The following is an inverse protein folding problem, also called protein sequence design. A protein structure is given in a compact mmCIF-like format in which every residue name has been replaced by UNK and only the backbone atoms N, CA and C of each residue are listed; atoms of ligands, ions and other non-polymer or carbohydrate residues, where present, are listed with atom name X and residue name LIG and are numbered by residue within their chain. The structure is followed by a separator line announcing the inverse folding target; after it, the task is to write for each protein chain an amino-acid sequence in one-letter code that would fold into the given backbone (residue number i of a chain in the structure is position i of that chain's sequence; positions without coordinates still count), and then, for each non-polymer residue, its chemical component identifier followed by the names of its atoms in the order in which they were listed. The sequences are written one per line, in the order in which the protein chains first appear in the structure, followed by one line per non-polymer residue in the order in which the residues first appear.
data_IF_533101754082
#
_entry.id   IF_533101754082
#
_cell.length_a   1.000
_cell.length_b   1.000
_cell.length_c   1.000
_cell.angle_alpha   90.00
_cell.angle_beta   90.00
_cell.angle_gamma   90.00
#
_symmetry.space_group_name_H-M   'P 1'
#
loop_
_entity.id
_entity.type
_entity.pdbx_description
1 polymer ?
#
# COMPACT_ATOMS: atom_id res chain seq x y z
N UNK A 1 6.42 -31.85 -4.70
CA UNK A 1 7.87 -31.90 -3.67
C UNK A 1 8.39 -31.47 -4.33
N UNK A 2 9.61 -30.37 -4.58
CA UNK A 2 10.49 -29.92 -5.43
C UNK A 2 11.46 -31.06 -5.96
N UNK A 3 11.78 -30.73 -7.54
CA UNK A 3 12.27 -31.93 -7.92
C UNK A 3 13.97 -32.13 -8.10
N UNK A 4 14.19 -33.11 -7.58
CA UNK A 4 15.61 -33.10 -7.42
C UNK A 4 16.27 -33.18 -8.67
N UNK A 5 15.63 -33.27 -9.92
CA UNK A 5 16.78 -33.49 -11.21
C UNK A 5 17.28 -31.92 -11.65
N UNK A 6 18.29 -31.64 -10.79
CA UNK A 6 18.79 -30.26 -10.82
C UNK A 6 18.18 -29.52 -11.26
N UNK A 7 16.89 -29.22 -11.78
CA UNK A 7 16.31 -28.23 -11.60
C UNK A 7 15.97 -26.73 -11.25
N UNK A 8 16.17 -27.46 -9.91
CA UNK A 8 16.19 -26.37 -8.63
C UNK A 8 17.47 -25.83 -8.02
N UNK A 9 17.71 -24.35 -7.85
CA UNK A 9 19.19 -24.45 -7.65
C UNK A 9 18.98 -24.07 -6.30
N UNK A 10 20.54 -24.89 -6.30
CA UNK A 10 20.87 -25.19 -4.84
C UNK A 10 22.09 -24.37 -4.94
N UNK A 11 21.85 -24.36 -3.34
CA UNK A 11 23.24 -23.33 -2.18
C UNK A 11 24.00 -24.30 -1.76
N UNK A 12 25.19 -23.81 -1.70
CA UNK A 12 26.14 -24.10 -0.52
C UNK A 12 26.60 -23.73 0.75
N UNK A 13 25.72 -23.66 1.79
CA UNK A 13 26.10 -23.44 2.77
C UNK A 13 27.22 -22.95 3.40
N UNK A 14 28.24 -23.89 3.02
CA UNK A 14 29.64 -23.39 3.64
C UNK A 14 30.56 -22.17 2.89
N UNK A 15 30.12 -22.39 1.59
CA UNK A 15 30.25 -20.98 0.90
C UNK A 15 29.59 -19.47 1.26
N UNK A 16 27.80 -20.01 1.47
CA UNK A 16 27.13 -18.46 1.88
C UNK A 16 26.77 -19.28 3.48
N UNK A 17 27.45 -18.71 4.28
CA UNK A 17 26.97 -18.78 6.20
C UNK A 17 25.80 -18.50 6.23
N UNK A 18 25.66 -17.38 5.34
CA UNK A 18 23.56 -16.78 5.74
C UNK A 18 22.82 -16.80 4.69
N UNK A 19 21.93 -17.71 4.66
CA UNK A 19 20.71 -18.11 3.74
C UNK A 19 19.76 -17.51 4.37
N UNK A 20 18.94 -16.57 3.54
CA UNK A 20 17.65 -16.03 4.18
C UNK A 20 16.32 -17.01 2.84
N UNK A 21 15.01 -17.66 2.93
CA UNK A 21 14.32 -18.44 1.88
C UNK A 21 13.07 -18.42 3.10
N UNK A 22 12.44 -18.85 1.57
CA UNK A 22 10.77 -19.18 1.45
C UNK A 22 10.56 -20.79 1.72
N UNK A 23 9.95 -21.42 3.15
CA UNK A 23 10.20 -22.93 3.46
C UNK A 23 8.70 -23.14 3.33
N UNK A 24 8.06 -23.94 2.59
CA UNK A 24 6.87 -24.63 2.13
C UNK A 24 6.51 -25.43 3.10
N UNK A 25 5.43 -25.62 4.10
CA UNK A 25 4.62 -26.11 4.96
C UNK A 25 3.60 -26.95 4.07
N UNK A 26 3.28 -28.33 4.10
CA UNK A 26 2.92 -29.31 3.98
C UNK A 26 2.13 -30.25 4.76
N UNK A 27 0.67 -30.36 4.74
CA UNK A 27 -0.40 -30.84 5.14
C UNK A 27 -0.38 -32.57 4.40
N UNK A 28 -0.34 -33.14 5.30
CA UNK A 28 -0.94 -34.63 4.18
C UNK A 28 -2.11 -34.60 4.85
N UNK A 29 -2.97 -34.51 3.58
CA UNK A 29 -4.97 -35.25 4.02
C UNK A 29 -5.05 -36.61 4.21
N UNK A 30 -6.14 -36.85 4.86
CA UNK A 30 -6.44 -38.33 4.45
C UNK A 30 -6.14 -39.12 3.39
N UNK A 31 -6.39 -38.54 1.68
CA UNK A 31 -6.12 -39.19 1.09
C UNK A 31 -4.69 -39.16 0.52
N UNK A 32 -3.83 -39.03 1.06
CA UNK A 32 -2.48 -39.36 1.42
C UNK A 32 -1.89 -38.26 0.10
N UNK A 33 -2.70 -37.21 -0.12
CA UNK A 33 -2.27 -36.27 -1.08
C UNK A 33 -1.86 -34.78 0.06
N UNK A 34 -0.31 -34.70 -0.18
CA UNK A 34 0.29 -33.24 0.40
C UNK A 34 -0.52 -32.11 0.18
N UNK A 35 -1.00 -31.49 0.83
CA UNK A 35 -1.49 -29.92 0.43
C UNK A 35 -0.52 -28.93 1.09
N UNK A 36 -0.40 -28.09 0.52
CA UNK A 36 0.66 -26.58 0.79
C UNK A 36 0.12 -25.56 1.50
N UNK A 37 -0.26 -25.48 2.91
CA UNK A 37 -1.09 -25.12 3.55
C UNK A 37 -0.41 -23.44 3.91
N UNK A 38 0.91 -23.47 3.67
CA UNK A 38 1.50 -21.64 4.15
C UNK A 38 2.92 -21.63 3.44
N UNK A 39 3.87 -21.04 4.22
CA UNK A 39 5.15 -20.37 3.69
C UNK A 39 5.41 -19.49 4.81
N UNK A 40 6.86 -20.19 5.48
CA UNK A 40 7.64 -19.45 6.25
C UNK A 40 8.75 -18.79 5.71
N UNK A 41 8.91 -17.92 5.90
CA UNK A 41 10.40 -16.49 6.06
C UNK A 41 11.50 -17.58 6.54
N UNK A 42 12.47 -17.86 6.61
CA UNK A 42 13.67 -18.40 7.58
C UNK A 42 14.72 -17.99 7.35
N UNK A 43 15.77 -17.35 8.05
CA UNK A 43 16.85 -16.96 7.84
C UNK A 43 17.80 -17.80 8.58
N UNK A 44 18.99 -18.85 7.86
CA UNK A 44 19.83 -19.99 8.47
C UNK A 44 21.47 -19.31 8.69
N UNK A 45 22.08 -19.58 9.44
CA UNK A 45 23.02 -19.17 9.77
C UNK A 45 24.35 -20.00 10.42
N UNK A 46 25.07 -20.33 9.63
CA UNK A 46 26.48 -20.98 10.07
C UNK A 46 27.37 -20.57 10.60
N UNK A 47 27.03 -21.07 12.11
CA UNK A 47 27.85 -20.47 12.90
C UNK A 47 29.57 -21.19 13.54
N UNK A 48 30.34 -21.11 13.41
CA UNK A 48 31.69 -21.68 14.29
C UNK A 48 31.55 -22.17 15.57
N UNK A 49 32.31 -23.05 16.16
CA UNK A 49 32.04 -23.77 17.79
C UNK A 49 32.16 -22.45 18.42
N UNK A 50 33.09 -21.64 18.48
CA UNK A 50 33.51 -20.16 19.06
C UNK A 50 32.51 -19.24 18.76
N UNK A 51 32.16 -18.84 17.83
CA UNK A 51 31.12 -18.12 17.68
C UNK A 51 29.56 -18.61 18.81
N UNK A 52 29.08 -20.24 18.48
CA UNK A 52 28.26 -20.51 19.17
C UNK A 52 28.03 -20.53 20.52
N UNK A 53 29.83 -20.48 21.09
CA UNK A 53 29.84 -20.63 22.52
C UNK A 53 29.86 -19.11 23.19
N UNK A 54 29.64 -18.16 22.35
CA UNK A 54 29.77 -16.66 22.57
C UNK A 54 28.00 -16.46 22.51
N UNK A 55 27.22 -16.87 21.73
CA UNK A 55 25.95 -16.50 21.74
C UNK A 55 25.28 -17.97 21.87
N UNK A 56 25.38 -18.45 22.65
CA UNK A 56 24.51 -19.49 22.99
C UNK A 56 22.89 -19.66 22.53
N UNK A 57 22.52 -20.57 21.60
CA UNK A 57 21.06 -20.17 21.30
C UNK A 57 20.23 -20.95 22.73
N UNK A 58 18.76 -20.57 22.95
CA UNK A 58 18.35 -21.20 23.75
C UNK A 58 18.20 -20.85 25.38
N UNK A 59 19.21 -20.73 26.04
CA UNK A 59 19.18 -20.12 27.09
C UNK A 59 18.39 -19.36 27.65
N UNK A 60 17.61 -18.24 26.83
CA UNK A 60 16.61 -17.31 27.29
C UNK A 60 17.05 -15.96 27.69
N UNK A 61 18.38 -16.22 27.92
CA UNK A 61 19.16 -14.95 28.56
C UNK A 61 19.08 -13.56 27.52
N UNK A 62 19.25 -13.87 26.76
CA UNK A 62 18.91 -12.42 25.84
C UNK A 62 17.94 -12.28 25.03
N UNK A 63 17.46 -11.17 24.80
CA UNK A 63 16.01 -10.71 23.40
C UNK A 63 16.84 -11.86 22.31
N UNK A 64 15.20 -12.24 21.75
CA UNK A 64 15.64 -12.58 20.23
C UNK A 64 15.98 -11.73 19.58
N UNK A 65 16.62 -12.11 18.33
CA UNK A 65 17.10 -11.78 17.33
C UNK A 65 16.02 -10.52 16.70
N UNK A 66 16.00 -9.36 16.90
CA UNK A 66 15.30 -8.25 16.41
C UNK A 66 15.29 -8.60 14.73
N UNK A 67 13.82 -9.08 14.27
CA UNK A 67 13.35 -9.13 13.11
C UNK A 67 13.41 -7.76 12.50
N UNK A 68 13.54 -7.69 11.09
CA UNK A 68 13.62 -6.55 10.51
C UNK A 68 11.96 -5.94 10.29
N UNK A 69 11.62 -5.04 10.67
CA UNK A 69 10.59 -3.68 10.81
C UNK A 69 9.92 -4.52 9.74
N UNK A 70 8.41 -4.49 9.89
CA UNK A 70 7.48 -4.84 8.99
C UNK A 70 7.43 -3.88 8.03
N UNK A 71 7.13 -3.79 6.64
CA UNK A 71 7.19 -3.05 5.78
C UNK A 71 5.42 -1.95 6.29
N UNK A 72 5.18 -1.98 7.15
CA UNK A 72 3.85 -1.04 7.59
C UNK A 72 3.42 0.28 6.98
N UNK A 73 2.31 -0.06 6.19
CA UNK A 73 2.38 1.57 5.20
C UNK A 73 1.46 2.56 6.38
N UNK A 74 2.17 3.74 6.28
CA UNK A 74 1.96 5.12 6.93
C UNK A 74 0.12 4.82 7.43
N UNK A 75 -0.38 4.53 6.39
CA UNK A 75 -2.00 4.57 6.42
C UNK A 75 -2.94 4.36 7.17
N UNK A 76 -2.55 3.11 7.82
CA UNK A 76 -2.61 2.52 9.05
C UNK A 76 -2.99 3.17 10.35
N UNK A 77 -2.16 4.25 10.26
CA UNK A 77 -2.54 5.68 11.72
C UNK A 77 -3.59 6.35 11.85
N UNK A 78 -3.97 6.52 10.08
CA UNK A 78 -5.27 8.00 9.96
C UNK A 78 -6.37 7.21 9.24
N UNK A 79 -7.43 6.26 10.56
CA UNK A 79 -8.26 5.76 9.48
C UNK A 79 -9.32 6.88 9.77
N UNK A 80 -9.42 8.04 10.12
CA UNK A 80 -10.48 9.43 9.98
C UNK A 80 -10.22 9.71 8.67
N UNK A 81 -8.82 9.72 7.92
CA UNK A 81 -8.44 10.70 6.93
C UNK A 81 -8.49 9.99 5.58
N UNK A 82 -8.48 8.29 6.41
CA UNK A 82 -8.75 7.28 4.93
C UNK A 82 -9.82 7.85 3.99
N UNK A 83 -11.05 7.32 4.53
CA UNK A 83 -12.28 7.93 3.99
C UNK A 83 -12.26 9.26 2.90
N UNK A 84 -11.78 10.46 3.77
CA UNK A 84 -11.89 11.35 2.38
C UNK A 84 -10.50 11.50 1.54
N UNK A 85 -9.44 10.36 1.34
CA UNK A 85 -8.96 10.12 0.34
C UNK A 85 -9.47 9.81 -0.84
N UNK A 86 -10.20 8.36 -0.33
CA UNK A 86 -11.04 7.62 -0.98
C UNK A 86 -11.88 8.84 -1.45
N UNK A 87 -12.88 9.49 -1.15
CA UNK A 87 -13.64 10.18 -1.44
C UNK A 87 -13.24 11.30 -2.45
N UNK A 88 -11.98 11.80 -2.44
CA UNK A 88 -11.56 13.10 -3.09
C UNK A 88 -10.64 12.24 -4.43
N UNK A 89 -10.45 10.88 -4.80
CA UNK A 89 -10.17 9.95 -5.42
C UNK A 89 -10.96 9.69 -6.77
N UNK A 90 -12.43 9.14 -5.79
CA UNK A 90 -13.50 8.43 -6.09
C UNK A 90 -14.43 9.62 -7.26
N UNK A 91 -14.15 10.98 -6.33
CA UNK A 91 -14.88 12.07 -6.64
C UNK A 91 -14.30 12.87 -8.44
N UNK A 92 -12.89 12.58 -7.61
CA UNK A 92 -11.93 13.56 -9.23
C UNK A 92 -11.37 12.12 -10.12
N UNK A 93 -12.20 11.12 -9.99
CA UNK A 93 -11.84 10.10 -10.89
C UNK A 93 -13.22 9.99 -12.18
N UNK A 94 -14.22 10.18 -11.49
CA UNK A 94 -15.27 10.00 -11.96
C UNK A 94 -15.79 11.33 -12.48
N UNK A 95 -16.04 12.81 -11.46
CA UNK A 95 -16.97 13.33 -11.77
C UNK A 95 -16.01 15.04 -12.31
N UNK A 96 -14.61 14.67 -12.26
CA UNK A 96 -13.90 16.26 -12.89
C UNK A 96 -14.44 17.12 -13.77
N UNK A 97 -15.30 16.16 -14.63
CA UNK A 97 -15.93 17.06 -16.06
C UNK A 97 -17.10 17.79 -15.84
N UNK A 98 -18.12 17.04 -14.85
CA UNK A 98 -19.08 17.69 -13.60
C UNK A 98 -19.16 18.63 -13.22
N UNK A 99 -18.08 18.53 -12.56
CA UNK A 99 -17.42 19.55 -11.41
C UNK A 99 -16.97 20.99 -12.09
N UNK A 100 -16.25 20.54 -13.53
CA UNK A 100 -15.92 21.44 -14.23
C UNK A 100 -17.08 22.53 -15.00
N UNK A 101 -17.58 21.66 -15.52
CA UNK A 101 -19.00 22.40 -16.08
C UNK A 101 -19.67 22.96 -15.60
N UNK A 102 -19.82 22.69 -14.11
CA UNK A 102 -20.77 23.28 -12.89
C UNK A 102 -20.10 24.55 -12.59
N UNK A 103 -19.06 24.91 -12.43
CA UNK A 103 -18.11 25.96 -11.73
C UNK A 103 -17.99 27.09 -13.03
N UNK A 104 -17.59 26.90 -14.39
CA UNK A 104 -18.48 27.23 -15.38
C UNK A 104 -20.01 28.37 -15.79
N UNK A 105 -20.79 27.26 -15.23
CA UNK A 105 -22.45 27.49 -15.14
C UNK A 105 -22.45 28.92 -14.35
N UNK A 106 -22.15 28.44 -13.21
CA UNK A 106 -22.03 29.00 -12.04
C UNK A 106 -20.92 30.53 -12.31
N UNK A 107 -19.99 30.75 -12.98
CA UNK A 107 -19.14 31.77 -12.78
C UNK A 107 -20.01 32.89 -14.12
N UNK A 108 -20.67 32.35 -15.29
CA UNK A 108 -21.14 32.92 -15.81
C UNK A 108 -22.69 33.53 -15.48
N UNK A 109 -23.83 32.45 -14.74
CA UNK A 109 -24.34 32.85 -13.72
C UNK A 109 -24.08 34.44 -13.27
N UNK A 110 -23.23 34.24 -12.10
CA UNK A 110 -22.36 35.48 -11.39
C UNK A 110 -22.39 36.47 -12.03
N UNK A 111 -22.00 36.30 -13.60
CA UNK A 111 -21.36 37.27 -14.49
C UNK A 111 -22.73 37.93 -14.72
N UNK A 112 -23.84 37.19 -15.09
CA UNK A 112 -25.19 38.05 -15.61
C UNK A 112 -25.67 38.82 -14.51
N UNK A 113 -25.35 38.55 -13.36
CA UNK A 113 -26.29 38.79 -11.93
C UNK A 113 -25.54 40.19 -11.84
N UNK A 114 -24.40 40.51 -11.62
CA UNK A 114 -23.45 41.55 -11.88
C UNK A 114 -23.47 42.24 -12.57
N UNK A 115 -23.72 41.79 -14.40
CA UNK A 115 -23.96 42.62 -15.58
C UNK A 115 -25.07 43.16 -15.04
N UNK A 116 -26.46 43.41 -14.26
CA UNK A 116 -27.75 43.20 -14.41
C UNK A 116 -27.75 44.80 -13.10
N UNK A 117 -26.36 44.35 -12.03
CA UNK A 117 -26.43 45.09 -10.72
C UNK A 117 -25.23 46.39 -11.38
N UNK A 118 -24.71 46.62 -12.32
CA UNK A 118 -23.87 47.61 -12.89
C UNK A 118 -24.46 48.12 -13.82
N UNK A 119 -25.79 48.23 -14.20
CA UNK A 119 -26.21 48.60 -15.29
C UNK A 119 -26.66 50.56 -14.61
N UNK A 120 -25.96 51.55 -15.04
CA UNK A 120 -26.65 52.83 -14.44
C UNK A 120 -28.11 52.96 -15.10
N UNK A 121 -28.78 53.08 -14.02
CA UNK A 121 -30.29 53.36 -14.45
C UNK A 121 -30.56 54.50 -15.68
N UNK A 122 -29.44 55.54 -16.07
CA UNK A 122 -29.88 56.30 -16.98
C UNK A 122 -29.57 55.72 -18.30
N UNK A 123 -28.76 54.25 -18.48
CA UNK A 123 -28.81 53.75 -19.67
C UNK A 123 -30.21 52.65 -19.57
N UNK A 124 -30.73 52.47 -18.85
CA UNK A 124 -32.44 51.91 -18.46
C UNK A 124 -33.09 52.90 -19.25
N UNK A 125 -32.91 53.97 -18.51
CA UNK A 125 -34.21 54.96 -19.30
C UNK A 125 -34.09 54.71 -20.87
N UNK A 126 -32.86 55.36 -21.73
CA UNK A 126 -32.60 55.72 -22.49
C UNK A 126 -33.07 54.53 -23.61
N UNK A 127 -33.14 53.16 -22.85
CA UNK A 127 -33.32 51.85 -23.86
C UNK A 127 -35.16 51.33 -23.74
N UNK A 128 -35.76 52.69 -22.79
CA UNK A 128 -37.17 52.60 -22.40
C UNK A 128 -37.85 53.59 -23.12
N UNK A 129 -36.99 54.61 -23.71
CA UNK A 129 -37.38 55.39 -24.44
C UNK A 129 -38.11 56.56 -23.65
N UNK A 130 -37.51 56.48 -22.25
CA UNK A 130 -38.06 57.74 -22.03
C UNK A 130 -36.84 58.91 -21.48
#
# INVERSE_FOLDING_TARGET
MLKSDGSVPMVNIFKQKRVKGWWPFYVKKENEEMELTGKVEAELHLLTTDEAEKIPAGIGRNEPDPLDKPNRPDASFMWFLNPFKSIRYIIWHNYKWKILKGIIVLAIFLMIILFFYSIPGYSVKKMLGA
#
